data_IF_107605922636
#
_entry.id   IF_107605922636
#
_cell.length_a   1.000
_cell.length_b   1.000
_cell.length_c   1.000
_cell.angle_alpha   90.00
_cell.angle_beta   90.00
_cell.angle_gamma   90.00
#
_symmetry.space_group_name_H-M   'P 1'
#
loop_
_entity.id
_entity.type
_entity.pdbx_description
1 polymer ?
#
# COMPACT_ATOMS: atom_id res chain seq x y z
N UNK A 1 13.44 22.15 -4.26
CA UNK A 1 13.55 20.80 -3.51
C UNK A 1 12.95 19.96 -4.45
N UNK A 2 13.83 19.18 -5.03
CA UNK A 2 14.07 18.47 -6.21
C UNK A 2 13.49 16.82 -5.55
N UNK A 3 12.45 16.47 -6.15
CA UNK A 3 11.78 15.17 -6.29
C UNK A 3 11.11 14.37 -7.19
N UNK A 4 12.05 13.07 -7.05
CA UNK A 4 11.24 12.10 -7.66
C UNK A 4 9.46 11.85 -7.54
N UNK A 5 9.32 11.94 -8.53
CA UNK A 5 7.44 11.68 -8.66
C UNK A 5 7.11 10.64 -9.46
N UNK A 6 6.49 9.46 -9.21
CA UNK A 6 6.06 8.52 -10.21
C UNK A 6 4.93 9.21 -10.86
N UNK A 7 5.32 9.84 -11.83
CA UNK A 7 4.19 10.70 -12.49
C UNK A 7 3.91 9.84 -13.78
N UNK A 8 2.57 9.01 -14.04
CA UNK A 8 2.07 8.83 -15.01
C UNK A 8 1.43 9.44 -15.90
N UNK A 9 1.34 9.79 -17.25
CA UNK A 9 0.15 10.87 -18.06
C UNK A 9 -0.87 10.17 -17.62
N UNK A 10 -1.57 11.39 -17.15
CA UNK A 10 -2.79 11.31 -16.32
C UNK A 10 -4.24 10.90 -17.75
N UNK A 11 -3.81 10.93 -18.85
CA UNK A 11 -4.61 11.51 -19.77
C UNK A 11 -5.80 10.68 -20.48
N UNK A 12 -5.86 9.84 -19.91
CA UNK A 12 -7.13 8.33 -20.13
C UNK A 12 -7.78 8.02 -19.12
N UNK A 13 -8.27 8.99 -18.23
CA UNK A 13 -9.30 8.40 -17.12
C UNK A 13 -10.45 9.64 -17.07
N UNK A 14 -11.77 9.81 -17.56
CA UNK A 14 -12.81 10.12 -17.85
C UNK A 14 -13.54 9.19 -18.22
N UNK A 15 -14.29 7.98 -17.81
CA UNK A 15 -15.09 6.83 -18.55
C UNK A 15 -14.96 5.89 -18.38
N UNK A 16 -15.24 5.31 -17.34
CA UNK A 16 -15.74 3.59 -16.73
C UNK A 16 -14.64 2.61 -17.98
N UNK A 17 -13.84 1.97 -17.54
CA UNK A 17 -12.73 0.81 -17.97
C UNK A 17 -11.71 1.06 -18.51
N UNK A 18 -10.64 0.35 -18.37
CA UNK A 18 -10.25 -1.26 -18.07
C UNK A 18 -10.31 -1.56 -16.43
N UNK A 19 -11.32 -2.36 -16.22
CA UNK A 19 -10.61 -3.46 -15.25
C UNK A 19 -9.72 -3.82 -16.00
N UNK A 20 -8.25 -4.06 -15.70
CA UNK A 20 -7.62 -5.41 -16.31
C UNK A 20 -8.60 -6.61 -16.62
N UNK A 21 -8.66 -7.00 -17.53
CA UNK A 21 -9.82 -8.01 -17.61
C UNK A 21 -8.84 -9.63 -17.31
N UNK A 22 -8.91 -9.77 -15.67
CA UNK A 22 -7.94 -10.81 -15.46
C UNK A 22 -8.43 -11.72 -15.72
N UNK A 23 -9.49 -12.26 -16.35
CA UNK A 23 -9.64 -13.58 -16.42
C UNK A 23 -10.50 -13.73 -18.04
N UNK A 24 -9.77 -13.00 -19.30
CA UNK A 24 -9.57 -13.03 -20.51
C UNK A 24 -8.10 -12.58 -21.19
N UNK A 25 -7.20 -13.50 -20.84
CA UNK A 25 -6.17 -13.76 -21.98
C UNK A 25 -5.15 -14.30 -21.31
N UNK A 26 -4.41 -15.54 -22.24
CA UNK A 26 -3.74 -16.38 -21.59
C UNK A 26 -2.39 -15.28 -20.84
N UNK A 27 -2.54 -15.08 -19.50
CA UNK A 27 -1.34 -14.79 -19.15
C UNK A 27 0.21 -15.10 -19.06
N UNK A 28 0.90 -15.06 -20.31
CA UNK A 28 2.22 -15.03 -20.76
C UNK A 28 2.58 -14.07 -19.36
N UNK A 29 3.42 -13.87 -18.02
CA UNK A 29 3.58 -13.38 -17.31
C UNK A 29 4.79 -12.22 -18.04
N UNK A 30 4.44 -11.02 -18.29
CA UNK A 30 5.15 -10.35 -18.59
C UNK A 30 6.81 -10.93 -18.91
N UNK A 31 7.41 -10.89 -20.02
CA UNK A 31 8.45 -11.06 -19.80
C UNK A 31 9.59 -10.00 -19.10
N UNK A 32 9.64 -10.69 -17.72
CA UNK A 32 10.45 -10.44 -16.75
C UNK A 32 11.78 -10.83 -17.62
N UNK A 33 12.33 -9.68 -18.01
CA UNK A 33 13.88 -10.41 -18.06
C UNK A 33 13.98 -10.77 -17.09
N UNK A 34 15.02 -12.13 -16.64
CA UNK A 34 15.02 -12.48 -15.55
C UNK A 34 15.96 -11.55 -15.08
N UNK A 35 15.91 -10.42 -14.05
CA UNK A 35 16.28 -9.49 -13.57
C UNK A 35 17.38 -10.34 -12.21
N UNK A 36 16.98 -11.95 -11.80
CA UNK A 36 17.20 -12.11 -10.82
C UNK A 36 18.34 -12.49 -9.86
N UNK A 37 19.27 -11.80 -11.14
CA UNK A 37 20.78 -11.05 -10.41
C UNK A 37 21.18 -9.81 -10.51
N UNK A 38 20.47 -8.97 -9.36
CA UNK A 38 20.34 -7.34 -8.80
C UNK A 38 21.66 -7.53 -8.67
N UNK A 39 22.37 -8.40 -7.79
CA UNK A 39 23.93 -8.13 -7.13
C UNK A 39 25.08 -8.22 -8.48
N UNK A 40 24.62 -8.98 -9.47
CA UNK A 40 25.24 -8.86 -10.87
C UNK A 40 25.26 -7.29 -11.03
N UNK A 41 23.96 -7.01 -11.66
CA UNK A 41 23.89 -5.56 -11.88
C UNK A 41 24.78 -4.44 -11.09
N UNK A 42 24.82 -4.50 -10.12
CA UNK A 42 25.03 -3.59 -8.59
C UNK A 42 26.75 -3.83 -8.61
N UNK A 43 27.23 -4.60 -9.46
CA UNK A 43 28.71 -4.85 -9.94
C UNK A 43 29.12 -4.33 -11.45
N UNK A 44 27.93 -3.75 -12.24
CA UNK A 44 28.41 -3.57 -13.42
C UNK A 44 28.51 -2.06 -13.36
N UNK A 45 29.92 -1.31 -13.74
CA UNK A 45 30.35 -0.07 -13.77
C UNK A 45 29.21 1.06 -14.53
N UNK A 46 29.20 0.66 -15.26
CA UNK A 46 28.27 1.57 -16.53
C UNK A 46 27.08 1.63 -15.85
N UNK A 47 26.32 0.54 -15.50
CA UNK A 47 24.86 0.75 -14.85
C UNK A 47 24.80 1.43 -13.77
N UNK A 48 25.60 1.46 -12.82
CA UNK A 48 26.16 2.43 -10.98
C UNK A 48 25.88 3.97 -11.98
N UNK A 49 27.14 3.73 -12.56
CA UNK A 49 27.12 5.44 -12.67
C UNK A 49 26.12 5.84 -13.76
N UNK A 50 24.87 5.87 -14.80
CA UNK A 50 24.08 5.98 -14.94
C UNK A 50 23.05 5.86 -13.88
N UNK A 51 22.66 5.23 -12.87
CA UNK A 51 21.74 5.15 -12.06
C UNK A 51 22.21 5.89 -11.16
N UNK A 52 23.37 6.40 -11.12
CA UNK A 52 23.46 7.37 -9.64
C UNK A 52 23.81 8.86 -10.21
N UNK A 53 24.16 8.91 -11.86
CA UNK A 53 23.60 10.50 -12.46
C UNK A 53 22.13 10.51 -12.34
N UNK A 54 21.10 9.59 -12.57
CA UNK A 54 19.99 9.35 -12.53
C UNK A 54 19.71 9.87 -11.04
N UNK A 55 20.00 9.68 -10.22
CA UNK A 55 19.59 9.94 -8.63
C UNK A 55 20.14 11.30 -8.06
N UNK A 56 21.17 11.45 -8.55
CA UNK A 56 21.68 12.79 -8.15
C UNK A 56 21.30 13.96 -8.18
N UNK A 57 19.73 13.93 -9.54
CA UNK A 57 18.87 14.51 -9.94
C UNK A 57 17.95 14.80 -8.84
N UNK A 58 17.61 14.34 -7.65
CA UNK A 58 16.65 14.01 -6.42
C UNK A 58 17.34 14.16 -5.31
N UNK A 59 16.57 14.59 -4.34
CA UNK A 59 17.04 14.69 -3.03
C UNK A 59 15.92 13.82 -2.40
N UNK A 60 14.92 13.72 -2.67
CA UNK A 60 13.32 13.20 -2.40
C UNK A 60 12.80 12.02 -3.79
N UNK A 61 12.00 11.11 -2.51
CA UNK A 61 11.24 10.47 -3.31
C UNK A 61 9.64 10.96 -2.74
N UNK A 62 8.75 10.93 -3.83
CA UNK A 62 7.10 10.93 -3.34
C UNK A 62 6.92 9.60 -3.47
N UNK A 63 6.09 8.84 -2.03
CA UNK A 63 5.90 7.63 -1.47
C UNK A 63 4.63 7.81 -1.13
N UNK A 64 3.45 6.90 -1.16
CA UNK A 64 2.28 6.62 -0.37
C UNK A 64 2.18 5.82 0.91
N UNK A 65 1.80 6.02 1.98
CA UNK A 65 0.93 4.89 2.94
C UNK A 65 -0.41 5.24 3.04
N UNK A 66 -1.07 3.73 2.98
CA UNK A 66 -2.45 3.98 3.37
C UNK A 66 -2.71 3.15 4.57
N UNK A 67 -3.78 3.81 5.37
CA UNK A 67 -4.42 3.97 6.51
C UNK A 67 -5.61 3.89 7.01
N UNK A 68 -6.43 3.45 7.67
CA UNK A 68 -7.42 4.16 7.96
C UNK A 68 -7.90 4.42 9.61
N UNK A 69 -6.83 5.77 10.40
CA UNK A 69 -6.81 6.08 11.36
C UNK A 69 -8.46 6.85 11.63
N UNK A 70 -8.62 6.60 13.14
CA UNK A 70 -9.80 6.95 13.33
C UNK A 70 -9.75 8.66 13.13
N UNK A 71 -8.47 9.18 13.68
CA UNK A 71 -8.35 10.66 13.29
C UNK A 71 -6.90 10.39 12.83
N UNK A 72 -6.92 11.60 11.12
CA UNK A 72 -5.19 11.62 10.88
C UNK A 72 -4.71 11.88 11.14
N UNK A 73 -4.72 13.24 11.55
CA UNK A 73 -4.11 14.12 12.52
C UNK A 73 -2.69 13.99 13.29
N UNK A 74 -3.04 12.45 14.11
CA UNK A 74 -2.59 12.05 14.83
C UNK A 74 -1.26 11.39 13.53
N UNK A 75 -1.05 11.34 12.55
CA UNK A 75 -0.21 10.85 11.97
C UNK A 75 1.04 11.84 11.47
N UNK A 76 0.03 13.03 11.33
CA UNK A 76 0.59 14.31 10.81
C UNK A 76 1.71 14.81 11.76
N UNK A 77 1.34 14.35 13.45
CA UNK A 77 1.85 14.87 14.47
C UNK A 77 2.99 13.97 14.83
N UNK A 78 3.29 12.71 15.09
CA UNK A 78 3.86 11.33 15.12
C UNK A 78 4.86 11.25 14.33
N UNK A 79 4.14 11.19 12.86
CA UNK A 79 4.71 10.43 11.97
C UNK A 79 4.20 8.91 11.52
N UNK A 80 4.62 7.77 10.90
CA UNK A 80 4.51 6.59 10.61
C UNK A 80 5.11 5.34 11.36
N UNK A 81 4.42 5.13 12.69
CA UNK A 81 5.20 4.09 13.77
C UNK A 81 5.23 2.65 13.11
N UNK A 82 6.38 2.16 13.24
CA UNK A 82 6.63 1.11 13.02
C UNK A 82 5.28 -0.04 13.74
N UNK A 83 4.76 -1.18 13.19
CA UNK A 83 3.86 -1.77 13.01
C UNK A 83 4.44 -2.86 14.96
N UNK A 84 3.59 -2.81 15.53
CA UNK A 84 3.15 -3.69 17.30
C UNK A 84 2.17 -4.31 16.71
N UNK A 85 2.18 -5.07 17.50
CA UNK A 85 1.55 -6.38 17.35
C UNK A 85 0.78 -6.71 18.49
N UNK A 86 1.19 -5.90 19.60
CA UNK A 86 0.43 -5.88 21.03
C UNK A 86 -0.41 -4.98 21.38
N UNK A 87 0.46 -4.01 20.29
CA UNK A 87 -1.03 -2.84 20.49
C UNK A 87 -2.12 -3.10 19.85
N UNK A 88 -1.58 -3.32 18.31
CA UNK A 88 -3.12 -4.25 17.46
C UNK A 88 -3.78 -5.00 18.52
N UNK A 89 -3.22 -6.08 18.72
CA UNK A 89 -3.85 -6.81 19.67
C UNK A 89 -4.95 -6.39 20.67
N UNK A 90 -4.05 -5.05 21.32
CA UNK A 90 -5.15 -4.38 22.67
C UNK A 90 -6.02 -4.15 21.66
N UNK A 91 -5.83 -3.08 20.48
CA UNK A 91 -6.90 -2.71 19.60
C UNK A 91 -8.55 -3.62 18.97
N UNK A 92 -8.01 -4.54 18.95
CA UNK A 92 -8.26 -5.72 18.33
C UNK A 92 -9.54 -6.40 20.09
N UNK A 93 -9.17 -6.34 21.20
CA UNK A 93 -9.89 -6.57 22.58
C UNK A 93 -10.95 -5.45 22.54
N UNK A 94 -10.25 -4.09 22.65
CA UNK A 94 -10.90 -3.27 22.91
C UNK A 94 -12.53 -2.84 21.59
N UNK A 95 -12.28 -3.12 20.67
CA UNK A 95 -13.10 -3.38 19.62
C UNK A 95 -13.84 -4.32 19.35
N UNK A 96 -13.66 -5.65 19.82
CA UNK A 96 -14.39 -6.91 19.90
C UNK A 96 -15.01 -7.87 20.67
N UNK A 97 -13.91 -7.52 21.72
CA UNK A 97 -13.99 -8.27 23.09
C UNK A 97 -14.70 -6.99 24.63
N UNK A 98 -14.68 -5.88 24.15
CA UNK A 98 -14.98 -4.71 25.16
C UNK A 98 -16.11 -3.71 24.66
N UNK A 99 -16.04 -3.56 23.30
CA UNK A 99 -17.08 -2.73 22.61
C UNK A 99 -18.40 -3.68 22.24
N UNK A 100 -18.31 -4.36 21.38
CA UNK A 100 -19.23 -5.31 20.38
C UNK A 100 -19.49 -6.58 21.06
N UNK A 101 -18.74 -7.49 22.16
CA UNK A 101 -19.11 -8.19 23.13
C UNK A 101 -19.35 -9.24 22.09
N UNK A 102 -18.91 -9.42 20.63
CA UNK A 102 -19.49 -10.69 20.04
C UNK A 102 -18.30 -12.19 20.29
N UNK A 103 -17.51 -11.82 20.63
CA UNK A 103 -16.37 -13.05 20.70
C UNK A 103 -15.52 -12.52 22.30
N UNK A 104 -14.73 -13.75 22.49
CA UNK A 104 -14.14 -13.76 23.94
C UNK A 104 -12.49 -14.50 23.54
N UNK A 105 -12.21 -14.07 24.52
CA UNK A 105 -10.35 -14.24 24.87
C UNK A 105 -10.14 -15.42 23.68
N UNK A 106 -11.10 -16.96 24.53
CA UNK A 106 -10.61 -18.09 23.93
C UNK A 106 -10.91 -17.80 22.06
N UNK A 107 -11.84 -16.99 21.36
CA UNK A 107 -11.64 -17.18 20.01
C UNK A 107 -10.46 -16.28 19.75
N UNK A 108 -10.14 -15.55 20.08
CA UNK A 108 -9.23 -15.06 19.85
C UNK A 108 -7.93 -15.09 19.98
N UNK A 109 -7.48 -15.94 21.24
CA UNK A 109 -6.42 -17.03 21.06
C UNK A 109 -6.92 -18.38 19.93
N UNK A 110 -7.82 -18.50 19.09
CA UNK A 110 -7.46 -19.99 18.18
C UNK A 110 -7.77 -18.94 17.14
N UNK A 111 -8.14 -17.57 16.82
CA UNK A 111 -7.84 -17.16 15.39
C UNK A 111 -6.22 -16.79 15.44
N UNK A 112 -5.55 -16.74 16.13
CA UNK A 112 -4.33 -16.25 16.91
C UNK A 112 -3.63 -17.49 16.04
N UNK A 113 -3.59 -18.76 16.51
CA UNK A 113 -3.47 -19.86 16.27
C UNK A 113 -3.15 -20.07 14.55
N UNK A 114 -4.09 -19.91 14.06
CA UNK A 114 -4.32 -20.42 12.92
C UNK A 114 -3.78 -18.94 12.04
N UNK A 115 -3.15 -17.77 12.67
CA UNK A 115 -3.19 -16.57 11.67
C UNK A 115 -0.96 -16.79 11.71
N UNK A 116 -0.69 -16.85 9.77
CA UNK A 116 0.82 -16.90 10.15
C UNK A 116 1.01 -15.56 10.15
N UNK A 117 1.57 -15.58 11.66
CA UNK A 117 2.22 -14.03 12.53
C UNK A 117 3.38 -13.41 12.04
N UNK A 118 4.27 -14.42 10.97
CA UNK A 118 5.93 -13.83 11.21
C UNK A 118 6.32 -13.33 9.73
N UNK A 119 5.77 -12.50 9.44
CA UNK A 119 5.83 -11.99 8.34
C UNK A 119 5.48 -10.65 8.19
N UNK A 120 5.07 -9.57 8.80
CA UNK A 120 5.05 -8.29 9.04
C UNK A 120 4.97 -7.20 10.79
N UNK A 121 5.50 -8.12 11.46
CA UNK A 121 6.22 -7.05 12.43
C UNK A 121 7.04 -6.17 11.99
N UNK A 122 7.01 -5.02 12.66
CA UNK A 122 8.05 -4.04 12.82
C UNK A 122 8.36 -3.26 11.93
N UNK A 123 7.48 -3.44 10.46
CA UNK A 123 8.04 -2.55 9.44
C UNK A 123 6.63 -1.84 9.11
N UNK A 124 7.02 -0.67 8.37
CA UNK A 124 6.06 0.16 7.24
C UNK A 124 6.56 -0.17 5.97
N UNK A 125 5.23 -0.26 5.34
CA UNK A 125 4.58 -0.52 3.95
C UNK A 125 4.37 1.41 2.97
N UNK A 126 5.48 1.68 2.20
CA UNK A 126 4.81 2.71 1.03
C UNK A 126 4.86 2.38 -0.25
N UNK A 127 4.50 2.79 -0.92
CA UNK A 127 3.98 2.67 -2.28
C UNK A 127 4.65 3.88 -3.17
N UNK A 128 5.32 3.65 -4.52
CA UNK A 128 5.58 4.76 -5.15
C UNK A 128 4.74 5.56 -6.04
N UNK A 129 3.46 4.71 -6.51
CA UNK A 129 2.21 4.46 -6.83
C UNK A 129 0.49 4.46 -6.23
N UNK A 130 -0.12 5.30 -5.72
CA UNK A 130 -1.17 5.52 -4.96
C UNK A 130 -2.15 4.95 -5.63
N UNK A 131 -2.36 5.07 -6.96
CA UNK A 131 -3.62 4.36 -7.48
C UNK A 131 -3.42 2.19 -7.77
N UNK A 132 -2.36 2.00 -7.55
CA UNK A 132 -2.13 0.67 -6.99
C UNK A 132 -2.64 0.15 -5.96
N UNK A 133 -3.04 0.98 -4.64
CA UNK A 133 -3.08 0.78 -3.48
C UNK A 133 -4.84 0.79 -3.22
N UNK A 134 -5.36 2.04 -4.32
CA UNK A 134 -6.99 2.67 -4.19
C UNK A 134 -7.74 1.04 -5.14
N UNK A 135 -6.79 0.73 -6.41
CA UNK A 135 -7.25 -0.39 -7.13
C UNK A 135 -7.23 -1.30 -6.91
N UNK A 136 -6.12 -2.12 -6.09
CA UNK A 136 -5.47 -3.47 -6.27
C UNK A 136 -4.92 -3.44 -4.58
N UNK A 137 -4.36 -2.76 -4.09
CA UNK A 137 -4.16 -2.96 -2.08
C UNK A 137 -5.27 -2.27 -1.26
N UNK A 138 -6.71 -2.49 -2.03
CA UNK A 138 -7.52 -1.54 -0.87
C UNK A 138 -7.46 -2.00 0.91
N UNK A 139 -6.80 -2.92 0.96
CA UNK A 139 -8.00 -4.03 2.40
C UNK A 139 -7.19 -2.39 3.28
N UNK A 140 -6.02 -2.24 2.92
CA UNK A 140 -5.83 -0.61 4.03
C UNK A 140 -6.73 0.07 4.00
N UNK A 141 -7.14 0.90 3.33
CA UNK A 141 -7.87 1.64 3.26
C UNK A 141 -9.68 1.45 3.79
N UNK A 142 -9.75 0.16 3.29
CA UNK A 142 -11.26 -0.40 3.61
C UNK A 142 -11.12 -0.79 4.89
N UNK A 143 -9.89 -2.09 5.75
CA UNK A 143 -9.89 -2.04 7.09
C UNK A 143 -9.17 -1.72 7.75
N UNK A 144 -8.56 -0.45 7.64
CA UNK A 144 -7.21 0.07 8.28
C UNK A 144 -5.78 -0.84 8.76
N UNK A 145 -6.10 -1.98 9.07
CA UNK A 145 -5.28 -3.00 9.41
C UNK A 145 -5.67 -4.19 9.26
N UNK A 146 -4.85 -4.91 8.44
CA UNK A 146 -4.46 -6.11 8.02
C UNK A 146 -4.08 -7.02 9.15
N UNK A 147 -3.68 -7.21 9.73
CA UNK A 147 -3.36 -7.61 11.14
C UNK A 147 -4.58 -7.85 12.03
N UNK A 148 -5.43 -7.15 12.02
CA UNK A 148 -7.00 -7.08 12.08
C UNK A 148 -7.59 -7.98 11.91
N UNK A 149 -7.65 -7.44 10.45
CA UNK A 149 -8.42 -8.15 9.53
C UNK A 149 -8.46 -9.76 9.29
N UNK A 150 -7.03 -9.84 9.12
CA UNK A 150 -6.59 -11.35 9.14
C UNK A 150 -7.27 -12.52 10.38
N UNK A 151 -7.35 -11.65 11.20
CA UNK A 151 -7.68 -12.30 12.88
C UNK A 151 -9.54 -12.29 12.65
N UNK A 152 -9.65 -11.33 12.34
CA UNK A 152 -11.62 -11.24 11.70
C UNK A 152 -11.75 -12.82 10.91
N UNK A 153 -11.01 -13.10 9.94
CA UNK A 153 -10.99 -14.24 8.56
C UNK A 153 -11.30 -15.00 8.94
N UNK A 154 -10.69 -15.75 10.71
CA UNK A 154 -10.27 -16.55 11.34
C UNK A 154 -12.25 -17.03 12.48
N UNK A 155 -12.45 -16.43 12.12
CA UNK A 155 -13.10 -16.19 13.68
C UNK A 155 -14.93 -16.57 12.93
N UNK A 156 -15.05 -17.55 12.07
CA UNK A 156 -16.21 -17.55 10.93
C UNK A 156 -17.42 -17.83 11.39
N UNK A 157 -18.26 -17.76 12.43
CA UNK A 157 -19.24 -17.39 13.23
C UNK A 157 -19.62 -15.98 13.27
N UNK A 158 -18.50 -15.25 13.65
CA UNK A 158 -18.95 -13.63 13.40
C UNK A 158 -18.10 -13.00 12.36
N UNK A 159 -17.84 -13.23 11.41
CA UNK A 159 -16.76 -12.68 10.23
C UNK A 159 -17.23 -11.81 9.79
N UNK A 160 -19.15 -11.48 9.44
CA UNK A 160 -19.88 -10.79 8.59
C UNK A 160 -19.80 -9.41 9.19
N UNK A 161 -20.20 -10.08 10.89
CA UNK A 161 -20.70 -8.89 11.35
C UNK A 161 -19.07 -8.21 12.19
N UNK A 162 -18.22 -8.73 12.39
CA UNK A 162 -17.08 -7.87 12.77
C UNK A 162 -16.24 -7.38 11.54
N UNK A 163 -16.82 -7.53 10.41
CA UNK A 163 -16.48 -7.00 9.11
C UNK A 163 -16.94 -5.72 9.14
N UNK A 164 -18.12 -5.31 9.30
CA UNK A 164 -19.42 -4.60 9.02
C UNK A 164 -18.81 -3.19 10.33
N UNK A 165 -18.21 -3.41 11.58
CA UNK A 165 -17.41 -3.13 12.68
C UNK A 165 -16.04 -2.02 11.81
N UNK A 166 -15.40 -2.71 11.00
CA UNK A 166 -14.28 -2.26 10.59
C UNK A 166 -14.52 -1.79 9.15
N UNK A 167 -15.58 -1.75 8.25
CA UNK A 167 -15.95 -0.79 6.96
C UNK A 167 -16.51 0.06 8.07
N UNK A 168 -17.02 0.38 8.81
CA UNK A 168 -17.57 1.54 9.53
C UNK A 168 -16.64 2.65 10.11
N UNK A 169 -15.83 2.02 10.82
CA UNK A 169 -14.87 2.49 11.38
C UNK A 169 -13.18 3.24 10.80
N UNK A 170 -13.43 4.59 11.55
CA UNK A 170 -11.73 5.33 10.87
C UNK A 170 -12.09 5.87 9.45
N UNK A 171 -11.36 6.68 8.94
CA UNK A 171 -10.75 7.05 7.95
C UNK A 171 -10.60 6.77 6.84
N UNK A 172 -10.63 6.48 5.99
CA UNK A 172 -9.50 5.97 4.89
C UNK A 172 -8.68 6.92 4.12
N UNK A 173 -7.44 6.76 4.52
CA UNK A 173 -6.74 8.04 4.18
C UNK A 173 -5.36 7.35 3.45
N UNK A 174 -4.76 8.10 2.20
CA UNK A 174 -3.83 8.23 1.73
C UNK A 174 -2.75 9.59 2.26
N UNK A 175 -1.49 8.84 2.96
CA UNK A 175 -0.60 9.76 3.22
C UNK A 175 0.32 9.77 2.27
N UNK A 176 0.68 11.19 2.04
CA UNK A 176 1.42 11.57 0.80
C UNK A 176 2.94 11.67 1.60
N UNK A 177 3.95 11.03 1.33
CA UNK A 177 5.14 11.13 1.88
C UNK A 177 6.50 11.85 0.75
N UNK A 178 7.11 12.80 1.21
CA UNK A 178 8.67 13.08 0.78
C UNK A 178 9.63 12.74 1.14
N UNK A 179 10.51 11.23 0.99
CA UNK A 179 10.92 10.54 1.54
C UNK A 179 12.16 10.70 1.42
N UNK A 180 13.62 11.25 1.96
CA UNK A 180 14.72 11.46 1.10
C UNK A 180 15.68 10.13 0.95
N UNK A 181 15.98 10.49 -0.60
CA UNK A 181 16.74 9.24 -0.97
C UNK A 181 17.69 8.86 0.19
N UNK A 182 18.20 9.02 1.06
CA UNK A 182 19.13 8.26 2.12
C UNK A 182 17.84 7.31 3.37
N UNK A 183 17.05 7.12 2.27
CA UNK A 183 16.05 6.40 3.24
C UNK A 183 16.34 4.72 2.16
N UNK A 184 16.69 5.17 0.87
CA UNK A 184 16.82 3.71 0.15
C UNK A 184 18.10 3.39 0.17
N UNK A 185 18.21 2.28 0.23
CA UNK A 185 19.66 1.22 -0.03
C UNK A 185 20.12 1.20 -1.28
N UNK A 186 21.11 1.26 -2.16
CA UNK A 186 21.53 0.92 -3.17
C UNK A 186 20.78 0.00 -4.28
N UNK A 187 19.95 -1.38 -3.57
CA UNK A 187 19.26 -2.44 -3.44
C UNK A 187 18.11 -1.87 -4.11
N UNK A 188 17.39 -0.63 -3.06
CA UNK A 188 16.43 -0.35 -3.70
C UNK A 188 15.99 0.79 -5.10
N UNK A 189 17.50 1.80 -4.74
CA UNK A 189 17.68 2.41 -6.15
C UNK A 189 17.81 1.75 -7.23
N UNK A 190 18.33 0.97 -7.01
CA UNK A 190 18.76 0.03 -8.54
C UNK A 190 17.43 -1.13 -8.78
N UNK A 191 16.52 -1.62 -8.22
CA UNK A 191 15.46 -1.97 -8.47
C UNK A 191 14.43 -1.15 -9.21
N UNK A 192 14.67 0.38 -7.93
CA UNK A 192 13.19 0.90 -8.66
C UNK A 192 14.06 1.55 -9.93
N UNK A 193 15.20 2.00 -10.39
CA UNK A 193 15.63 2.48 -11.39
C UNK A 193 15.35 1.12 -12.72
N UNK A 194 15.78 -0.02 -12.06
CA UNK A 194 15.43 -0.75 -13.18
C UNK A 194 13.86 -1.19 -13.97
N UNK A 195 12.89 -0.78 -13.03
CA UNK A 195 11.41 -0.68 -13.23
C UNK A 195 11.34 0.50 -13.97
N UNK A 196 11.77 1.74 -13.56
CA UNK A 196 11.60 2.79 -14.53
C UNK A 196 12.23 2.58 -16.06
N UNK A 197 13.55 2.22 -16.01
CA UNK A 197 13.62 1.59 -17.43
C UNK A 197 12.93 0.84 -18.13
N UNK A 198 12.41 -0.39 -17.74
CA UNK A 198 11.56 -1.38 -17.99
C UNK A 198 10.52 -0.72 -18.37
N UNK A 199 9.12 -0.16 -17.73
CA UNK A 199 8.62 0.59 -17.98
C UNK A 199 8.58 1.64 -19.65
N UNK A 200 9.83 2.44 -19.22
CA UNK A 200 10.17 3.47 -20.43
C UNK A 200 10.25 2.67 -22.08
N UNK A 201 10.79 1.43 -21.63
CA UNK A 201 10.81 0.79 -22.64
C UNK A 201 9.54 -0.48 -23.64
N UNK A 202 8.83 -0.26 -22.95
CA UNK A 202 7.12 -1.05 -22.54
C UNK A 202 6.46 0.47 -23.08
N UNK A 203 6.45 1.62 -22.46
CA UNK A 203 5.59 2.32 -23.05
C UNK A 203 6.04 2.92 -24.70
N UNK A 204 7.71 2.89 -24.90
CA UNK A 204 7.88 3.45 -26.60
C UNK A 204 7.30 1.99 -27.05
N UNK A 205 7.51 0.82 -27.13
CA UNK A 205 7.19 -0.35 -27.83
C UNK A 205 5.71 -0.60 -28.38
N UNK A 206 5.25 -0.13 -26.65
CA UNK A 206 3.31 -0.98 -26.91
C UNK A 206 2.11 0.29 -27.00
N UNK A 207 2.68 1.66 -27.75
CA UNK A 207 1.59 2.35 -28.10
C UNK A 207 0.95 2.51 -27.17
N UNK A 208 1.20 2.68 -25.88
CA UNK A 208 0.35 2.96 -24.33
C UNK A 208 -1.00 2.36 -24.26
N UNK A 209 -1.23 1.06 -25.17
CA UNK A 209 -1.99 0.45 -24.90
C UNK A 209 -2.43 -0.49 -23.56
N UNK A 210 -1.36 -0.45 -22.89
CA UNK A 210 -1.60 -1.50 -21.34
C UNK A 210 -0.30 -0.26 -20.41
N UNK A 211 -1.30 0.24 -19.54
CA UNK A 211 -0.52 1.04 -18.51
C UNK A 211 -0.97 0.43 -17.48
N UNK A 212 0.33 -0.76 -16.80
CA UNK A 212 0.16 -1.28 -15.39
C UNK A 212 0.20 -0.02 -14.61
N UNK A 213 -0.38 -0.19 -12.98
CA UNK A 213 0.33 0.35 -12.08
C UNK A 213 1.51 -0.07 -11.83
N UNK A 214 2.51 0.89 -11.03
CA UNK A 214 3.62 0.29 -10.50
C UNK A 214 2.97 -0.05 -8.92
N UNK A 215 3.62 -1.66 -9.00
CA UNK A 215 3.54 -2.97 -7.95
C UNK A 215 4.66 -2.31 -6.73
N UNK A 216 5.51 -1.39 -6.87
CA UNK A 216 6.63 -1.04 -6.46
C UNK A 216 6.28 -0.42 -4.38
N UNK A 217 6.60 -1.38 -3.64
CA UNK A 217 6.62 -1.05 -2.32
C UNK A 217 8.00 -1.29 -1.90
N UNK A 218 8.27 -0.08 -1.10
CA UNK A 218 9.42 -0.36 -0.17
C UNK A 218 8.72 -0.70 1.49
N UNK A 219 9.44 -1.41 2.09
CA UNK A 219 9.12 -2.19 3.31
C UNK A 219 10.80 -1.45 4.14
N UNK A 220 10.03 -0.78 5.28
CA UNK A 220 11.10 -0.19 6.49
C UNK A 220 11.08 -0.51 7.24
N UNK A 221 12.00 -1.05 8.25
CA UNK A 221 11.82 -1.90 9.59
C UNK A 221 12.75 0.12 10.29
N UNK A 222 12.26 0.76 10.39
CA UNK A 222 12.77 2.22 10.71
C UNK A 222 11.18 3.06 10.60
N UNK A 223 10.79 3.80 11.50
CA UNK A 223 9.82 5.02 11.76
C UNK A 223 10.31 5.91 10.80
N UNK A 224 9.02 6.52 9.95
CA UNK A 224 9.13 7.52 8.92
C UNK A 224 8.99 8.83 10.32
N UNK A 225 9.44 9.92 10.31
CA UNK A 225 9.05 10.90 10.57
C UNK A 225 8.06 11.92 10.05
N UNK A 226 7.25 12.40 11.03
CA UNK A 226 5.88 13.36 10.95
C UNK A 226 6.24 14.62 10.32
N UNK A 227 7.98 15.06 9.84
CA UNK A 227 8.03 15.92 9.05
C UNK A 227 8.30 15.78 7.78
N UNK A 228 8.27 14.06 7.39
CA UNK A 228 8.02 13.71 5.84
C UNK A 228 6.93 13.64 5.33
N UNK A 229 5.87 13.81 6.01
CA UNK A 229 4.62 13.29 5.86
C UNK A 229 4.18 15.18 5.43
N UNK A 230 3.83 15.01 4.70
CA UNK A 230 3.59 16.62 3.46
C UNK A 230 1.80 16.62 3.26
N UNK A 231 1.37 15.67 3.34
CA UNK A 231 -0.01 16.20 3.30
C UNK A 231 -0.63 14.39 2.97
N UNK A 232 -2.05 14.61 3.06
CA UNK A 232 -2.98 13.74 3.14
C UNK A 232 -4.02 13.73 2.18
N UNK A 233 -5.18 12.71 1.59
CA UNK A 233 -5.90 12.73 1.18
C UNK A 233 -7.11 11.63 0.99
N UNK A 234 -8.47 11.43 0.95
CA UNK A 234 -9.51 10.81 1.32
C UNK A 234 -9.99 10.31 -0.06
N UNK A 235 -9.72 8.71 -0.14
CA UNK A 235 -10.41 8.40 -1.71
C UNK A 235 -12.00 8.05 -1.32
N UNK A 236 -12.76 8.78 -2.24
CA UNK A 236 -13.95 8.98 -2.39
C UNK A 236 -14.67 7.14 -3.02
N UNK A 237 -13.63 6.45 -3.96
CA UNK A 237 -14.08 5.24 -4.26
C UNK A 237 -12.58 4.38 -4.22
N UNK A 238 -13.39 3.53 -3.31
CA UNK A 238 -12.19 2.40 -3.10
C UNK A 238 -12.82 1.02 -3.50
N UNK A 239 -11.80 0.15 -4.50
CA UNK A 239 -12.78 -1.25 -5.28
C UNK A 239 -12.66 -1.86 -4.04
N UNK A 240 -13.36 -2.53 -4.10
CA UNK A 240 -13.23 -3.80 -3.29
C UNK A 240 -12.89 -5.22 -3.41
N UNK A 241 -11.53 -5.58 -3.69
CA UNK A 241 -11.42 -6.93 -4.18
C UNK A 241 -11.31 -8.18 -3.62
N UNK A 242 -12.41 -7.82 -2.02
CA UNK A 242 -11.63 -8.89 -1.29
C UNK A 242 -13.05 -9.83 -0.58
N UNK A 243 -14.40 -9.32 -1.38
CA UNK A 243 -15.54 -10.02 -1.75
C UNK A 243 -15.58 -10.81 -2.87
N UNK A 244 -15.44 -10.70 -3.74
CA UNK A 244 -16.28 -10.60 -5.08
C UNK A 244 -16.65 -12.28 -5.58
N UNK A 245 -17.26 -12.95 -4.87
CA UNK A 245 -18.49 -13.58 -4.89
C UNK A 245 -19.16 -13.27 -6.29
N UNK A 246 -19.76 -11.17 -6.50
CA UNK A 246 -20.46 -11.09 -7.24
C UNK A 246 -19.46 -10.00 -8.07
N UNK A 247 -18.61 -10.23 -7.90
CA UNK A 247 -17.73 -8.86 -8.26
C UNK A 247 -16.96 -7.71 -7.83
N UNK A 248 -16.18 -7.14 -8.38
CA UNK A 248 -15.65 -5.63 -7.39
C UNK A 248 -16.80 -4.71 -7.19
N UNK A 249 -16.74 -4.21 -5.83
CA UNK A 249 -17.92 -3.57 -5.36
C UNK A 249 -17.19 -2.13 -4.93
N UNK A 250 -17.73 -1.24 -5.38
CA UNK A 250 -16.88 0.28 -4.70
C UNK A 250 -17.62 0.74 -3.42
N UNK A 251 -16.59 0.37 -2.44
CA UNK A 251 -16.61 1.01 -0.89
C UNK A 251 -16.48 2.62 -1.35
N UNK A 252 -17.59 3.62 -0.69
CA UNK A 252 -18.16 4.70 -0.90
C UNK A 252 -17.82 5.69 0.62
N UNK A 253 -16.46 5.95 0.76
CA UNK A 253 -16.43 6.49 2.08
C UNK A 253 -16.70 8.02 1.98
N UNK A 254 -17.74 8.61 2.41
CA UNK A 254 -17.84 9.80 2.69
C UNK A 254 -17.27 11.14 3.56
N UNK A 255 -16.80 10.14 4.64
CA UNK A 255 -15.74 10.62 5.99
C UNK A 255 -14.36 11.21 5.75
N UNK A 256 -14.58 12.98 6.40
CA UNK A 256 -13.46 13.28 5.98
C UNK A 256 -13.11 14.03 7.13
N UNK A 257 -11.75 14.48 7.18
CA UNK A 257 -10.97 15.14 9.03
C UNK A 257 -11.14 16.18 8.63
N UNK A 258 -10.97 16.37 10.14
CA UNK A 258 -11.46 18.33 10.64
C UNK A 258 -10.21 19.13 9.48
N UNK A 259 -9.07 18.29 9.02
CA UNK A 259 -7.70 19.30 8.23
C UNK A 259 -8.41 19.05 7.02
N UNK A 260 -9.34 18.40 6.29
CA UNK A 260 -9.50 18.75 4.80
C UNK A 260 -11.04 19.55 4.49
N UNK A 261 -11.80 19.90 5.77
CA UNK A 261 -13.17 20.83 5.66
C UNK A 261 -12.87 22.24 5.91
#
# INVERSE_FOLDING_TARGET
>A
MKIFKWIYPSTWHYGIEPLCNLNDSGFTEPILYDFSNLAELLQEPIFLSIMNSFWDKFQYIEVYHASKPDDPQIIHQQGLLLRDHLYLLKKFRDLFINDVHKINENDLENSLQLMDTKTEENCINVVIDYRHIIEMANHYLIFGSEFIQGLVIHLPNFRDELIDVLLERGIPTLFKIHLPLSYLTNKDKAYLFQKIISEFKEVKNNNYSRSCYSFHTFTFEREIPYNYIVSHFHPNNIVNSHFSNYGPRIFKSKKRCEMCN
#
